data_IF_447743422135
#
_entry.id   IF_447743422135
#
_cell.length_a   1.000
_cell.length_b   1.000
_cell.length_c   1.000
_cell.angle_alpha   90.00
_cell.angle_beta   90.00
_cell.angle_gamma   90.00
#
_symmetry.space_group_name_H-M   'P 1'
#
loop_
_entity.id
_entity.type
_entity.pdbx_description
1 polymer ?
#
# COMPACT_ATOMS: atom_id res chain seq x y z
N UNK A 1 13.68 64.84 -110.65
CA UNK A 1 13.76 66.25 -109.89
C UNK A 1 13.82 65.82 -108.81
N UNK A 2 15.18 65.72 -107.86
CA UNK A 2 15.40 66.34 -106.81
C UNK A 2 14.63 65.98 -105.07
N UNK A 3 15.13 65.79 -104.34
CA UNK A 3 16.69 65.83 -103.57
C UNK A 3 16.33 65.36 -102.53
N UNK A 4 16.78 64.60 -101.54
CA UNK A 4 18.00 65.08 -100.19
C UNK A 4 16.58 65.11 -98.91
N UNK A 5 16.85 64.57 -97.89
CA UNK A 5 18.77 64.26 -97.44
C UNK A 5 18.09 63.72 -96.12
N UNK A 6 19.18 62.52 -95.83
CA UNK A 6 20.20 62.97 -94.68
C UNK A 6 19.60 62.58 -93.29
N UNK A 7 19.80 61.53 -92.51
CA UNK A 7 20.52 61.12 -91.17
C UNK A 7 20.33 61.82 -89.68
N UNK A 8 20.90 61.44 -88.77
CA UNK A 8 20.79 60.17 -88.10
C UNK A 8 20.55 60.20 -86.33
N UNK A 9 20.74 58.55 -86.22
CA UNK A 9 21.06 58.48 -84.82
C UNK A 9 20.04 58.96 -83.15
N UNK A 10 19.68 58.20 -83.07
CA UNK A 10 20.13 57.97 -81.73
C UNK A 10 20.10 56.48 -80.76
N UNK A 11 20.89 56.00 -80.63
CA UNK A 11 19.90 54.64 -80.02
C UNK A 11 20.20 54.68 -78.54
N UNK A 12 18.79 54.38 -78.33
CA UNK A 12 19.43 54.87 -76.68
C UNK A 12 19.03 52.52 -76.07
N UNK A 13 19.77 52.05 -76.04
CA UNK A 13 19.65 50.47 -75.21
C UNK A 13 19.06 51.01 -74.16
N UNK A 14 17.92 50.44 -73.88
CA UNK A 14 17.18 50.29 -72.79
C UNK A 14 17.52 48.83 -71.97
N UNK A 15 18.25 48.73 -70.99
CA UNK A 15 18.80 47.66 -70.08
C UNK A 15 17.47 47.44 -69.21
N UNK A 16 17.11 46.39 -69.94
CA UNK A 16 15.57 45.45 -69.22
C UNK A 16 16.50 44.91 -67.96
N UNK A 17 16.38 45.46 -66.79
CA UNK A 17 16.55 44.67 -65.35
C UNK A 17 15.46 43.93 -65.15
N UNK A 18 16.20 42.51 -65.37
CA UNK A 18 15.22 41.09 -65.61
C UNK A 18 15.06 41.06 -64.09
N UNK A 19 14.02 41.45 -63.61
CA UNK A 19 13.69 41.65 -62.22
C UNK A 19 13.60 39.66 -61.99
N UNK A 20 14.55 39.34 -61.13
CA UNK A 20 14.43 37.91 -60.71
C UNK A 20 13.21 37.59 -59.68
N UNK A 21 12.34 37.16 -60.13
CA UNK A 21 10.97 36.97 -59.49
C UNK A 21 11.72 35.85 -58.43
N UNK A 22 11.65 35.83 -57.76
CA UNK A 22 11.82 35.21 -56.57
C UNK A 22 10.46 33.57 -56.55
N UNK A 23 10.92 32.68 -57.33
CA UNK A 23 9.58 31.85 -57.12
C UNK A 23 9.21 31.17 -56.07
N UNK A 24 8.32 31.61 -55.71
CA UNK A 24 7.62 30.86 -54.14
C UNK A 24 7.36 29.96 -54.58
N UNK A 25 7.00 29.05 -53.12
CA UNK A 25 7.07 27.78 -53.25
C UNK A 25 6.03 27.02 -54.11
N UNK A 26 4.97 27.78 -54.68
CA UNK A 26 3.75 27.66 -54.95
C UNK A 26 4.00 27.48 -57.08
N UNK A 27 5.54 27.31 -57.37
CA UNK A 27 5.48 27.23 -58.60
C UNK A 27 6.16 25.82 -59.15
N UNK A 28 6.39 24.93 -58.07
CA UNK A 28 7.04 23.80 -57.72
C UNK A 28 5.84 22.83 -57.33
N UNK A 29 5.62 22.39 -58.66
CA UNK A 29 4.64 21.68 -58.80
C UNK A 29 4.81 20.13 -57.77
N UNK A 30 6.05 19.96 -58.37
CA UNK A 30 6.53 18.26 -57.54
C UNK A 30 6.67 18.59 -55.91
N UNK A 31 6.63 19.67 -55.27
CA UNK A 31 7.76 20.28 -53.85
C UNK A 31 5.94 19.90 -53.13
N UNK A 32 4.40 20.61 -54.03
CA UNK A 32 3.21 20.81 -53.82
C UNK A 32 3.01 19.37 -53.60
N UNK A 33 3.03 18.81 -54.57
CA UNK A 33 2.46 17.24 -54.73
C UNK A 33 2.84 16.34 -53.58
N UNK A 34 4.35 16.66 -53.38
CA UNK A 34 5.04 15.94 -52.04
C UNK A 34 4.32 16.44 -50.62
N UNK A 35 4.18 17.59 -50.10
CA UNK A 35 3.62 18.17 -49.47
C UNK A 35 2.03 18.24 -49.00
N UNK A 36 1.27 18.27 -50.40
CA UNK A 36 -0.35 17.08 -49.92
C UNK A 36 0.18 15.59 -50.08
N UNK A 37 0.97 14.76 -50.51
CA UNK A 37 0.89 13.53 -50.42
C UNK A 37 1.05 13.01 -49.01
N UNK A 38 1.99 13.86 -48.07
CA UNK A 38 2.67 13.89 -46.76
C UNK A 38 1.10 14.49 -45.95
N UNK A 39 0.69 15.70 -46.74
CA UNK A 39 -0.38 15.67 -45.88
C UNK A 39 -2.21 14.54 -45.10
N UNK A 40 -2.29 14.21 -46.64
CA UNK A 40 -2.62 13.01 -46.90
C UNK A 40 -2.57 11.69 -46.11
N UNK A 41 -0.91 11.31 -45.89
CA UNK A 41 -0.69 10.52 -45.67
C UNK A 41 -0.86 10.61 -44.05
N UNK A 42 -0.58 11.77 -43.29
CA UNK A 42 -0.89 12.26 -42.27
C UNK A 42 -2.72 11.96 -41.59
N UNK A 43 -3.29 12.93 -42.32
CA UNK A 43 -4.75 12.61 -42.31
C UNK A 43 -5.31 11.20 -42.34
N UNK A 44 -4.87 10.13 -43.39
CA UNK A 44 -5.22 8.71 -43.43
C UNK A 44 -4.84 8.63 -41.98
N UNK A 45 -3.88 8.65 -41.11
CA UNK A 45 -3.42 7.98 -40.47
C UNK A 45 -3.96 8.28 -39.11
N UNK A 46 -4.59 9.94 -38.95
CA UNK A 46 -4.71 10.28 -38.44
C UNK A 46 -6.44 9.75 -37.94
N UNK A 47 -6.86 9.80 -39.27
CA UNK A 47 -8.28 8.93 -39.65
C UNK A 47 -8.47 7.64 -38.96
N UNK A 48 -7.63 7.04 -39.25
CA UNK A 48 -7.46 5.51 -38.86
C UNK A 48 -6.93 5.30 -37.58
N UNK A 49 -6.24 6.11 -36.89
CA UNK A 49 -6.15 5.96 -35.58
C UNK A 49 -7.58 6.78 -34.66
N UNK A 50 -8.15 7.60 -35.35
CA UNK A 50 -9.47 8.14 -34.35
C UNK A 50 -10.42 7.30 -34.68
N UNK A 51 -10.39 6.05 -36.36
CA UNK A 51 -11.16 5.58 -36.42
C UNK A 51 -11.36 4.04 -35.54
N UNK A 52 -9.92 3.42 -34.96
CA UNK A 52 -9.53 2.65 -33.81
C UNK A 52 -10.11 3.03 -32.85
N UNK A 53 -9.66 3.96 -32.19
CA UNK A 53 -9.39 4.73 -30.78
C UNK A 53 -11.27 4.58 -30.46
N UNK A 54 -11.90 5.39 -31.55
CA UNK A 54 -13.80 5.10 -31.30
C UNK A 54 -14.13 3.65 -31.58
N UNK A 55 -13.79 2.62 -31.67
CA UNK A 55 -14.04 1.08 -32.22
C UNK A 55 -14.02 0.76 -31.25
N UNK A 56 -12.21 0.62 -30.13
CA UNK A 56 -12.35 0.30 -28.98
C UNK A 56 -13.26 0.94 -27.93
N UNK A 57 -13.70 2.41 -28.16
CA UNK A 57 -14.21 3.09 -27.07
C UNK A 57 -16.08 2.66 -26.86
N UNK A 58 -16.19 1.58 -27.85
CA UNK A 58 -17.72 1.62 -28.31
C UNK A 58 -18.17 0.34 -26.95
N UNK A 59 -19.14 -0.11 -26.41
CA UNK A 59 -19.10 -1.31 -25.87
C UNK A 59 -19.59 -2.67 -26.73
N UNK A 60 -18.70 -2.69 -27.58
CA UNK A 60 -18.42 -3.60 -28.07
C UNK A 60 -17.99 -5.02 -27.23
N UNK A 61 -17.34 -5.15 -26.15
CA UNK A 61 -16.43 -5.90 -25.60
C UNK A 61 -16.99 -5.74 -24.16
N UNK A 62 -17.96 -6.07 -23.62
CA UNK A 62 -18.49 -5.41 -22.31
C UNK A 62 -18.01 -6.81 -21.36
N UNK A 63 -18.01 -5.68 -20.48
CA UNK A 63 -16.74 -7.09 -18.96
C UNK A 63 -18.25 -7.82 -18.72
N UNK A 64 -18.18 -9.12 -18.90
CA UNK A 64 -19.50 -10.14 -18.55
C UNK A 64 -18.88 -10.58 -16.98
N UNK A 65 -17.63 -10.79 -16.26
CA UNK A 65 -17.30 -11.82 -15.54
C UNK A 65 -16.22 -11.18 -14.52
N UNK A 66 -16.31 -10.98 -13.23
CA UNK A 66 -15.20 -10.78 -12.08
C UNK A 66 -15.02 -12.28 -12.18
N UNK A 67 -13.90 -12.69 -11.81
CA UNK A 67 -13.44 -14.06 -11.68
C UNK A 67 -12.38 -14.18 -10.59
N UNK A 68 -12.44 -14.45 -9.18
CA UNK A 68 -11.72 -14.56 -8.21
C UNK A 68 -10.88 -15.50 -8.24
N UNK A 69 -9.76 -15.34 -8.18
CA UNK A 69 -8.45 -16.53 -7.75
C UNK A 69 -8.59 -17.14 -6.89
N UNK A 70 -8.84 -17.28 -5.46
CA UNK A 70 -8.66 -17.36 -4.62
C UNK A 70 -9.98 -16.96 -3.73
N UNK A 71 -10.99 -17.74 -3.31
CA UNK A 71 -11.94 -17.23 -2.18
C UNK A 71 -12.00 -17.15 -1.33
N UNK A 72 -12.10 -16.01 -0.69
CA UNK A 72 -11.91 -14.66 0.29
C UNK A 72 -12.54 -15.33 1.26
N UNK A 73 -11.89 -14.93 2.61
CA UNK A 73 -11.99 -15.79 3.70
C UNK A 73 -12.72 -14.60 4.68
N UNK A 74 -12.37 -12.96 4.90
CA UNK A 74 -12.96 -12.09 5.28
C UNK A 74 -13.42 -11.12 4.95
N UNK A 75 -13.21 -11.28 3.40
CA UNK A 75 -14.43 -10.15 2.40
C UNK A 75 -15.49 -11.04 2.21
N UNK A 76 -16.92 -10.04 2.41
CA UNK A 76 -17.95 -11.00 2.21
C UNK A 76 -18.15 -10.73 0.37
N UNK A 77 -18.97 -11.59 0.15
CA UNK A 77 -19.45 -11.44 -1.34
C UNK A 77 -20.03 -10.24 -1.85
N UNK A 78 -20.98 -9.80 -0.84
CA UNK A 78 -21.78 -8.34 -0.73
C UNK A 78 -20.52 -7.59 -0.95
N UNK A 79 -19.72 -7.46 -0.40
CA UNK A 79 -18.55 -6.21 -0.57
C UNK A 79 -18.07 -6.53 -1.51
N UNK A 80 -17.46 -7.42 -2.27
CA UNK A 80 -16.94 -7.76 -3.80
C UNK A 80 -17.77 -7.29 -4.69
N UNK A 81 -19.13 -7.37 -4.53
CA UNK A 81 -19.88 -6.94 -5.43
C UNK A 81 -20.33 -5.60 -5.65
N UNK A 82 -20.35 -4.73 -4.64
CA UNK A 82 -20.52 -3.83 -4.23
C UNK A 82 -19.06 -2.51 -4.75
N UNK A 83 -18.03 -3.12 -4.60
CA UNK A 83 -17.24 -2.71 -5.11
C UNK A 83 -16.62 -2.68 -6.65
N UNK A 84 -16.40 -3.93 -6.89
CA UNK A 84 -16.93 -4.39 -8.35
C UNK A 84 -17.70 -2.86 -9.53
N UNK A 85 -19.37 -3.26 -9.06
CA UNK A 85 -20.29 -2.22 -9.59
C UNK A 85 -19.53 -0.52 -9.42
N UNK A 86 -18.99 -0.66 -8.17
CA UNK A 86 -18.78 0.65 -8.51
C UNK A 86 -16.94 1.15 -9.03
N UNK A 87 -16.53 0.37 -9.02
CA UNK A 87 -14.87 0.65 -9.80
C UNK A 87 -14.79 0.35 -10.78
N UNK A 88 -15.50 -0.65 -11.42
CA UNK A 88 -15.57 -1.49 -12.59
C UNK A 88 -16.32 -0.40 -13.96
N UNK A 89 -15.48 0.58 -14.72
CA UNK A 89 -16.18 0.95 -15.47
C UNK A 89 -15.83 1.19 -17.11
N UNK A 90 -16.54 1.12 -17.82
CA UNK A 90 -15.59 1.11 -19.22
C UNK A 90 -16.07 -0.43 -20.15
N UNK A 91 -15.57 -0.62 -21.01
CA UNK A 91 -15.14 -2.39 -21.40
C UNK A 91 -13.63 -3.03 -21.38
N UNK A 92 -13.81 -3.90 -21.89
CA UNK A 92 -12.57 -4.81 -21.45
C UNK A 92 -11.28 -3.82 -21.98
N UNK A 93 -11.08 -3.02 -22.73
CA UNK A 93 -9.34 -2.40 -23.29
C UNK A 93 -9.71 -1.26 -22.88
N UNK A 94 -11.02 -0.75 -22.16
CA UNK A 94 -10.86 1.07 -21.71
C UNK A 94 -10.89 0.87 -20.37
N UNK A 95 -11.02 -0.23 -19.23
CA UNK A 95 -11.29 -0.50 -17.55
C UNK A 95 -9.87 -0.39 -17.47
N UNK A 96 -9.89 0.88 -16.43
CA UNK A 96 -8.68 1.24 -15.55
C UNK A 96 -8.52 0.12 -14.74
N UNK A 97 -7.64 -0.66 -14.57
CA UNK A 97 -7.23 -1.73 -13.97
C UNK A 97 -6.68 -1.19 -12.35
N UNK A 98 -6.00 -0.05 -12.57
CA UNK A 98 -5.38 0.29 -11.62
C UNK A 98 -6.17 0.76 -10.63
N UNK A 99 -7.06 2.23 -10.92
CA UNK A 99 -8.62 2.51 -10.01
C UNK A 99 -9.09 1.27 -9.69
N UNK A 100 -9.69 0.02 -10.13
CA UNK A 100 -9.90 -0.92 -9.92
C UNK A 100 -9.27 -1.66 -8.54
N UNK A 101 -8.04 -1.51 -8.89
CA UNK A 101 -7.46 -2.29 -7.39
C UNK A 101 -7.35 -1.45 -6.42
N UNK A 102 -7.01 -0.09 -6.65
CA UNK A 102 -7.19 0.65 -5.64
C UNK A 102 -8.44 0.81 -4.86
N UNK A 103 -9.44 0.20 -5.50
CA UNK A 103 -11.00 0.07 -4.76
C UNK A 103 -11.22 -1.14 -4.08
N UNK A 104 -10.57 -2.47 -4.64
CA UNK A 104 -10.49 -3.63 -3.68
C UNK A 104 -9.33 -3.24 -2.53
N UNK A 105 -8.27 -2.59 -2.82
CA UNK A 105 -7.71 -2.41 -1.52
C UNK A 105 -8.06 -1.44 -0.23
N UNK A 106 -9.01 -0.83 -0.65
CA UNK A 106 -10.03 0.46 0.40
C UNK A 106 -10.38 -0.49 1.19
N UNK A 107 -10.65 -1.83 1.19
CA UNK A 107 -11.70 -2.96 1.76
C UNK A 107 -10.50 -3.51 2.88
N UNK A 108 -11.31 -3.45 4.03
CA UNK A 108 -10.25 -3.47 5.35
C UNK A 108 -9.66 -4.51 6.22
N UNK A 109 -10.35 -5.73 5.19
CA UNK A 109 -9.11 -7.03 5.36
C UNK A 109 -8.52 -7.20 3.84
N UNK A 110 -8.74 -6.26 2.82
CA UNK A 110 -7.66 -6.49 1.67
C UNK A 110 -6.48 -5.92 1.86
N UNK A 111 -5.24 -6.84 2.16
CA UNK A 111 -3.88 -6.32 2.16
C UNK A 111 -3.43 -5.88 0.77
N UNK A 112 -3.93 -6.64 0.13
CA UNK A 112 -3.25 -6.30 -1.67
C UNK A 112 -4.04 -7.09 -2.53
N UNK A 113 -4.72 -6.39 -3.38
CA UNK A 113 -5.58 -6.37 -4.64
C UNK A 113 -4.52 -6.97 -6.06
N UNK A 114 -4.88 -7.67 -6.74
CA UNK A 114 -4.36 -7.58 -8.09
C UNK A 114 -5.02 -8.12 -8.89
N UNK A 115 -5.05 -7.78 -10.12
CA UNK A 115 -6.37 -7.34 -11.17
C UNK A 115 -5.54 -7.29 -12.60
N UNK A 116 -5.58 -8.51 -13.15
CA UNK A 116 -5.55 -8.36 -14.29
C UNK A 116 -6.69 -9.09 -15.70
N UNK A 117 -6.39 -8.84 -16.53
CA UNK A 117 -7.74 -8.96 -18.13
C UNK A 117 -7.37 -10.41 -18.25
N UNK A 118 -8.36 -11.10 -17.86
CA UNK A 118 -9.03 -12.43 -18.51
C UNK A 118 -9.73 -12.73 -19.97
N UNK A 119 -8.72 -13.20 -21.25
CA UNK A 119 -9.81 -13.03 -22.88
C UNK A 119 -10.55 -13.80 -22.61
N UNK A 120 -11.78 -13.70 -23.08
CA UNK A 120 -11.90 -12.22 -24.03
C UNK A 120 -12.98 -11.52 -23.38
N UNK A 121 -13.12 -11.54 -22.20
CA UNK A 121 -14.30 -10.64 -21.92
C UNK A 121 -14.42 -10.34 -19.89
N UNK A 122 -13.54 -10.93 -19.56
CA UNK A 122 -13.53 -11.27 -18.02
C UNK A 122 -12.50 -10.32 -17.27
N UNK A 123 -12.28 -10.41 -16.16
CA UNK A 123 -11.04 -9.64 -15.05
C UNK A 123 -10.80 -10.88 -13.80
N UNK A 124 -9.74 -11.04 -14.27
CA UNK A 124 -9.43 -11.99 -12.96
C UNK A 124 -8.99 -11.12 -11.79
N UNK A 125 -9.38 -11.11 -10.47
CA UNK A 125 -9.08 -10.95 -9.23
C UNK A 125 -8.33 -11.95 -8.66
N UNK A 126 -7.29 -11.58 -8.07
CA UNK A 126 -6.75 -12.13 -6.85
C UNK A 126 -6.57 -10.52 -5.23
N UNK A 127 -6.78 -11.51 -4.47
CA UNK A 127 -6.68 -10.79 -3.14
C UNK A 127 -5.98 -11.56 -2.49
N UNK A 128 -5.48 -10.93 -1.61
CA UNK A 128 -4.54 -10.92 -0.34
C UNK A 128 -4.75 -10.11 1.12
N UNK A 129 -5.61 -11.29 2.40
CA UNK A 129 -6.00 -10.66 2.99
C UNK A 129 -5.23 -10.70 4.03
N UNK A 130 -5.53 -9.80 4.94
CA UNK A 130 -4.79 -9.89 6.16
C UNK A 130 -4.66 -10.83 7.13
N UNK A 131 -3.71 -11.33 7.72
CA UNK A 131 -4.30 -12.22 8.71
C UNK A 131 -3.52 -11.75 10.14
N UNK A 132 -4.51 -11.45 10.68
CA UNK A 132 -4.29 -10.65 12.19
C UNK A 132 -3.82 -11.55 13.19
N UNK A 133 -2.99 -11.34 13.86
CA UNK A 133 -2.11 -11.40 15.11
C UNK A 133 -2.56 -10.75 16.58
N UNK A 134 -2.51 -9.71 16.42
CA UNK A 134 -2.83 -8.59 17.60
C UNK A 134 -3.99 -7.62 17.40
N UNK A 135 -4.44 -7.60 18.39
CA UNK A 135 -5.08 -6.42 18.46
C UNK A 135 -4.19 -4.76 19.07
N UNK A 136 -4.26 -3.48 18.29
CA UNK A 136 -3.30 -2.62 18.10
C UNK A 136 -3.68 -1.55 18.89
N UNK A 137 -3.27 -0.95 19.99
CA UNK A 137 -3.88 0.54 20.33
C UNK A 137 -2.68 1.69 20.48
N UNK A 138 -3.05 2.17 19.75
CA UNK A 138 -1.91 3.91 20.13
C UNK A 138 -2.08 4.09 21.68
N UNK A 139 -0.85 4.37 22.19
CA UNK A 139 -0.35 5.24 23.52
C UNK A 139 -1.09 6.90 23.08
N UNK A 140 -2.37 7.08 23.68
CA UNK A 140 -2.78 8.55 23.67
C UNK A 140 -4.28 8.78 22.87
N UNK A 141 -4.37 7.95 22.11
CA UNK A 141 -5.38 7.62 21.54
C UNK A 141 -7.46 7.20 22.36
N UNK A 142 -7.64 8.01 22.95
CA UNK A 142 -8.72 8.06 23.90
C UNK A 142 -10.04 8.01 23.19
N UNK A 143 -10.01 7.07 23.10
CA UNK A 143 -11.20 6.36 22.36
C UNK A 143 -11.00 5.89 20.51
N UNK A 144 -10.11 5.66 20.17
CA UNK A 144 -9.93 5.40 18.88
C UNK A 144 -10.55 4.00 18.35
N UNK A 145 -10.83 4.05 17.47
CA UNK A 145 -11.37 2.80 16.52
C UNK A 145 -10.05 1.72 16.86
N UNK A 146 -10.72 -0.04 17.45
CA UNK A 146 -9.99 -0.88 17.08
C UNK A 146 -9.05 -1.06 15.73
N UNK A 147 -7.72 -1.43 16.07
CA UNK A 147 -7.09 -1.35 15.04
C UNK A 147 -6.46 -2.82 14.97
N UNK A 148 -6.09 -3.65 14.00
CA UNK A 148 -5.46 -4.83 13.83
C UNK A 148 -3.96 -4.83 13.58
N UNK A 149 -3.36 -5.80 13.95
CA UNK A 149 -1.44 -6.18 13.61
C UNK A 149 -1.94 -7.23 12.60
N UNK A 150 -1.30 -7.50 11.38
CA UNK A 150 -1.23 -8.79 10.20
C UNK A 150 0.13 -9.12 10.73
N UNK A 151 0.61 -10.43 10.18
CA UNK A 151 1.64 -11.34 10.31
C UNK A 151 2.94 -10.61 10.20
N UNK A 152 2.57 -9.12 8.80
CA UNK A 152 3.82 -8.86 8.10
C UNK A 152 4.20 -7.33 9.72
N UNK A 153 3.24 -6.92 10.47
CA UNK A 153 3.67 -5.88 11.82
C UNK A 153 3.07 -4.98 10.81
N UNK A 154 1.85 -4.71 9.71
CA UNK A 154 1.05 -3.58 9.53
C UNK A 154 0.05 -4.00 9.80
N UNK A 155 -0.40 -2.44 10.82
CA UNK A 155 -1.33 -1.85 11.44
C UNK A 155 -2.83 -1.55 10.20
N UNK A 156 -3.75 -2.16 10.76
CA UNK A 156 -5.15 -1.92 9.36
C UNK A 156 -6.07 -2.13 10.22
N UNK A 157 -7.39 -1.43 10.37
CA UNK A 157 -8.58 -0.79 10.47
C UNK A 157 -9.89 -1.89 10.29
N UNK A 158 -9.98 -3.27 11.08
CA UNK A 158 -11.19 -4.28 11.05
C UNK A 158 -11.11 -4.70 12.18
N UNK A 159 -12.72 -5.16 12.49
CA UNK A 159 -13.12 -5.30 13.56
C UNK A 159 -12.94 -6.90 13.59
N UNK A 160 -12.80 -7.99 14.66
CA UNK A 160 -12.41 -9.56 14.74
C UNK A 160 -12.83 -9.16 16.07
N UNK A 161 -13.62 -10.74 15.90
CA UNK A 161 -14.48 -11.04 17.23
C UNK A 161 -13.71 -12.56 18.27
N UNK A 162 -12.14 -12.84 17.13
CA UNK A 162 -10.87 -13.94 17.46
C UNK A 162 -10.41 -13.17 18.68
N UNK A 163 -9.97 -14.28 19.62
CA UNK A 163 -9.59 -13.90 20.68
C UNK A 163 -7.93 -13.67 20.46
N UNK A 164 -6.98 -13.02 20.76
CA UNK A 164 -6.13 -12.43 20.71
C UNK A 164 -5.13 -11.52 20.84
N UNK A 165 -3.61 -11.66 21.31
CA UNK A 165 -3.35 -10.57 22.70
C UNK A 165 -3.16 -9.30 22.19
N UNK A 166 -3.49 -8.09 22.99
CA UNK A 166 -3.53 -6.72 22.77
C UNK A 166 -2.32 -6.15 22.57
N UNK A 167 -1.94 -5.20 21.71
CA UNK A 167 -0.17 -4.29 21.83
C UNK A 167 -0.92 -3.12 22.04
N UNK A 168 0.32 -2.69 22.90
CA UNK A 168 -0.48 -1.16 23.27
C UNK A 168 1.12 -0.07 23.39
N UNK A 169 1.25 0.49 22.03
CA UNK A 169 2.56 1.49 22.00
C UNK A 169 2.27 2.60 21.29
N UNK A 170 3.57 3.34 20.93
CA UNK A 170 3.71 4.78 19.92
C UNK A 170 3.73 4.43 18.68
N UNK A 171 2.99 4.98 17.74
CA UNK A 171 2.90 4.94 16.70
C UNK A 171 3.92 4.36 15.90
N UNK A 172 3.64 3.65 14.55
CA UNK A 172 4.76 3.03 13.94
C UNK A 172 6.07 1.89 14.60
N UNK A 173 5.20 1.66 15.62
CA UNK A 173 6.32 0.66 16.23
C UNK A 173 5.75 -1.08 16.39
N UNK A 174 4.25 -0.91 15.60
CA UNK A 174 3.42 -2.25 15.82
C UNK A 174 4.37 -3.76 15.09
N UNK A 175 5.18 -3.39 14.14
CA UNK A 175 5.87 -4.37 13.73
C UNK A 175 7.41 -5.12 14.94
N UNK A 176 8.08 -3.59 15.58
CA UNK A 176 9.05 -3.69 16.54
C UNK A 176 8.27 -4.50 17.24
N UNK A 177 7.17 -4.51 17.92
CA UNK A 177 6.40 -4.90 18.87
C UNK A 177 5.65 -6.64 18.50
N UNK A 178 5.72 -6.77 17.42
CA UNK A 178 4.85 -7.82 16.96
C UNK A 178 6.49 -9.69 16.92
N UNK A 179 7.67 -8.74 16.39
CA UNK A 179 9.08 -9.37 17.07
C UNK A 179 9.15 -9.88 18.00
N UNK A 180 9.26 -8.48 19.06
CA UNK A 180 9.28 -8.49 20.50
C UNK A 180 8.84 -9.87 20.96
N UNK A 181 7.27 -9.73 20.72
CA UNK A 181 6.15 -10.43 21.49
C UNK A 181 6.45 -12.09 20.98
N UNK A 182 7.02 -12.04 19.79
CA UNK A 182 7.84 -13.65 19.55
C UNK A 182 8.63 -14.28 20.03
N UNK A 183 9.87 -13.27 20.54
CA UNK A 183 11.19 -13.21 21.25
C UNK A 183 10.36 -13.61 22.57
N UNK A 184 9.83 -12.59 23.55
CA UNK A 184 9.18 -12.77 25.13
C UNK A 184 8.42 -14.29 24.97
N UNK A 185 6.84 -14.69 23.65
CA UNK A 185 6.53 -15.45 24.43
C UNK A 185 7.46 -16.96 23.72
N UNK A 186 8.46 -16.78 23.45
CA UNK A 186 9.04 -17.76 23.10
C UNK A 186 10.44 -17.95 24.74
N UNK A 187 10.47 -16.99 25.00
CA UNK A 187 11.25 -16.83 26.42
C UNK A 187 10.19 -17.48 27.45
N UNK A 188 9.14 -16.98 27.55
CA UNK A 188 8.06 -17.37 28.67
C UNK A 188 7.77 -18.80 28.51
N UNK A 189 7.72 -19.91 27.54
CA UNK A 189 7.21 -20.91 27.68
C UNK A 189 7.13 -21.94 28.35
N UNK A 190 8.38 -21.73 29.13
CA UNK A 190 9.01 -22.57 30.01
C UNK A 190 7.76 -22.57 31.45
N UNK A 191 6.63 -21.38 31.73
CA UNK A 191 6.10 -21.12 32.87
C UNK A 191 4.67 -21.46 32.27
N UNK A 192 4.73 -22.35 31.23
CA UNK A 192 3.39 -22.59 30.41
C UNK A 192 1.88 -21.62 30.38
N UNK A 193 2.21 -20.10 30.35
CA UNK A 193 1.24 -19.02 30.32
C UNK A 193 1.94 -18.52 29.02
N UNK A 194 0.63 -17.74 28.76
CA UNK A 194 0.48 -17.26 27.61
C UNK A 194 0.83 -15.80 27.29
N UNK A 195 1.53 -15.22 26.78
CA UNK A 195 1.43 -13.51 26.54
C UNK A 195 -0.11 -12.97 26.16
N UNK A 196 -0.83 -12.40 26.60
CA UNK A 196 -1.99 -11.45 26.27
C UNK A 196 -1.85 -10.54 26.13
N UNK A 197 -0.70 -9.60 26.98
CA UNK A 197 -1.12 -8.21 27.01
C UNK A 197 0.74 -7.45 26.84
N UNK A 198 0.65 -6.74 26.12
CA UNK A 198 2.59 -6.01 25.60
C UNK A 198 1.75 -4.31 25.50
N UNK A 199 2.55 -3.84 26.39
CA UNK A 199 2.59 -2.52 26.43
C UNK A 199 3.82 -1.58 26.22
N UNK A 200 4.32 -1.66 25.52
CA UNK A 200 5.32 -0.18 25.08
C UNK A 200 5.04 1.10 25.26
N UNK A 201 5.74 1.64 26.70
CA UNK A 201 5.62 2.89 27.56
C UNK A 201 5.98 4.07 25.93
N UNK A 202 6.12 5.01 25.77
CA UNK A 202 6.67 6.05 25.31
C UNK A 202 8.45 6.62 25.57
N UNK A 203 8.63 5.59 26.93
CA UNK A 203 10.01 5.80 27.38
C UNK A 203 10.52 4.75 27.09
N UNK A 204 10.09 4.14 26.54
CA UNK A 204 10.89 2.58 26.04
C UNK A 204 10.73 1.29 27.12
N UNK A 205 10.18 1.60 28.19
CA UNK A 205 10.08 0.19 29.21
C UNK A 205 8.77 -0.16 28.28
N UNK A 206 8.60 -1.61 28.92
CA UNK A 206 7.83 -2.68 28.25
C UNK A 206 6.92 -3.44 29.62
N UNK A 207 5.86 -3.69 29.31
CA UNK A 207 4.90 -4.23 30.49
C UNK A 207 4.33 -5.71 29.83
N UNK A 208 4.29 -6.37 30.23
CA UNK A 208 3.86 -8.15 29.59
C UNK A 208 3.05 -8.42 30.40
N UNK A 209 1.93 -9.16 30.36
CA UNK A 209 0.68 -9.70 31.18
C UNK A 209 0.53 -10.96 31.01
N UNK A 210 0.46 -11.95 31.82
CA UNK A 210 0.42 -13.71 30.96
C UNK A 210 -1.09 -14.15 31.52
N UNK A 211 -1.94 -15.03 30.90
CA UNK A 211 -3.14 -14.90 31.26
C UNK A 211 -2.93 -15.68 32.64
N UNK A 212 -1.96 -16.26 33.15
CA UNK A 212 -2.03 -16.52 34.54
C UNK A 212 -1.94 -15.48 35.36
N UNK A 213 -2.51 -14.38 35.32
CA UNK A 213 -2.58 -12.98 36.12
C UNK A 213 -1.15 -12.23 36.39
N UNK A 214 0.00 -12.74 36.49
CA UNK A 214 1.03 -12.43 36.37
C UNK A 214 1.57 -11.04 35.52
N UNK A 215 2.11 -9.86 35.73
CA UNK A 215 2.65 -8.90 35.03
C UNK A 215 4.07 -9.13 35.34
N UNK A 216 4.83 -8.45 34.32
CA UNK A 216 6.45 -8.50 34.35
C UNK A 216 6.84 -7.07 33.65
N UNK A 217 7.64 -6.14 34.29
CA UNK A 217 8.09 -4.45 34.23
C UNK A 217 9.47 -4.89 33.63
N UNK A 218 9.80 -4.83 32.56
CA UNK A 218 11.12 -4.47 32.30
C UNK A 218 11.11 -3.02 31.31
N UNK A 219 12.65 -2.61 31.89
CA UNK A 219 13.16 -1.46 31.50
C UNK A 219 12.98 -1.66 30.00
N UNK A 220 13.82 0.36 29.67
CA UNK A 220 13.91 0.37 28.55
C UNK A 220 15.63 -0.26 28.07
N UNK A 221 15.67 -1.11 26.63
CA UNK A 221 17.07 -1.75 26.11
C UNK A 221 18.40 -1.15 26.78
N UNK A 222 19.18 -1.55 26.93
CA UNK A 222 20.40 -1.58 27.80
C UNK A 222 21.59 -1.89 27.05
N UNK A 223 22.26 -1.48 26.77
CA UNK A 223 23.52 -2.02 26.30
C UNK A 223 24.83 -3.46 27.12
N UNK A 224 24.32 -3.30 27.94
CA UNK A 224 24.97 -3.72 29.04
C UNK A 224 24.01 -4.75 29.89
N UNK A 225 22.94 -5.22 29.33
CA UNK A 225 21.74 -5.74 30.07
C UNK A 225 20.92 -6.19 29.37
N UNK A 226 20.97 -6.67 28.19
CA UNK A 226 19.85 -7.37 27.32
C UNK A 226 18.35 -7.58 28.07
N UNK A 227 17.70 -6.89 27.43
CA UNK A 227 16.18 -7.15 28.10
C UNK A 227 15.37 -8.71 28.29
N UNK A 228 16.07 -9.35 26.93
CA UNK A 228 16.11 -11.10 27.29
C UNK A 228 16.45 -11.63 28.04
N UNK A 229 17.86 -11.31 28.31
CA UNK A 229 18.49 -11.79 29.42
C UNK A 229 17.93 -11.58 30.88
N UNK A 230 17.62 -10.44 31.01
CA UNK A 230 16.80 -10.36 32.49
C UNK A 230 15.78 -11.40 32.44
N UNK A 231 14.86 -11.52 31.43
CA UNK A 231 13.56 -12.49 30.64
C UNK A 231 13.56 -13.50 31.55
N UNK A 232 15.21 -14.33 30.99
CA UNK A 232 15.43 -15.68 30.58
C UNK A 232 16.33 -15.65 32.20
N UNK A 233 16.60 -14.60 32.63
CA UNK A 233 16.71 -15.23 34.28
C UNK A 233 15.96 -15.36 35.47
N UNK A 234 14.79 -14.20 35.20
CA UNK A 234 13.36 -14.43 36.20
C UNK A 234 12.85 -15.50 35.61
N UNK A 235 12.50 -16.36 34.13
CA UNK A 235 12.04 -17.79 33.91
C UNK A 235 12.55 -18.37 34.58
N UNK A 236 13.83 -18.62 34.78
CA UNK A 236 14.56 -19.73 35.62
C UNK A 236 14.69 -19.72 36.84
N UNK A 237 14.28 -18.51 37.78
CA UNK A 237 14.08 -17.97 39.01
C UNK A 237 12.66 -18.11 39.46
N UNK A 238 11.62 -18.06 38.51
CA UNK A 238 10.54 -17.92 39.21
C UNK A 238 9.95 -19.46 39.81
N UNK A 239 9.96 -20.50 39.20
CA UNK A 239 9.75 -22.08 39.68
C UNK A 239 10.27 -22.44 41.61
N UNK A 240 11.43 -22.11 41.85
CA UNK A 240 12.21 -21.67 43.07
C UNK A 240 11.39 -21.07 43.62
N UNK A 241 11.39 -19.26 43.50
CA UNK A 241 10.13 -18.69 44.06
C UNK A 241 9.18 -19.09 44.44
N UNK A 242 8.32 -19.31 43.43
CA UNK A 242 6.98 -19.65 43.80
C UNK A 242 7.04 -20.91 45.20
N UNK A 243 7.74 -21.81 44.60
CA UNK A 243 7.72 -22.83 45.58
C UNK A 243 8.23 -22.64 47.29
N UNK A 244 9.04 -21.30 47.20
CA UNK A 244 9.71 -21.28 48.12
C UNK A 244 8.66 -20.01 48.93
N UNK A 245 8.09 -19.32 48.62
CA UNK A 245 6.99 -18.55 49.10
C UNK A 245 5.66 -19.27 49.63
N UNK A 246 5.30 -19.93 48.43
CA UNK A 246 3.96 -20.98 48.58
C UNK A 246 3.00 -19.83 48.55
N UNK A 247 3.42 -18.61 47.31
CA UNK A 247 2.09 -17.83 47.22
C UNK A 247 2.16 -17.39 45.78
N UNK A 248 1.04 -16.94 45.04
CA UNK A 248 1.46 -16.26 43.59
C UNK A 248 1.55 -14.87 43.19
N UNK A 249 2.63 -15.06 42.51
CA UNK A 249 3.26 -13.77 42.48
C UNK A 249 2.47 -12.72 41.39
N UNK A 250 1.54 -12.14 41.62
CA UNK A 250 0.74 -10.89 41.05
C UNK A 250 2.00 -9.88 39.68
N UNK A 251 3.08 -9.49 40.43
CA UNK A 251 4.04 -9.02 39.95
C UNK A 251 5.48 -8.95 39.59
N UNK A 252 6.01 -8.98 39.35
CA UNK A 252 7.72 -8.97 38.83
C UNK A 252 8.17 -7.62 38.09
N UNK A 253 8.87 -7.00 38.60
CA UNK A 253 9.93 -5.55 38.43
C UNK A 253 11.39 -6.26 38.02
N UNK A 254 11.33 -6.24 36.25
CA UNK A 254 13.03 -6.43 36.32
C UNK A 254 13.85 -5.35 36.12
N UNK A 255 13.32 -4.12 36.25
CA UNK A 255 14.26 -2.86 36.17
C UNK A 255 15.53 -3.42 36.90
N UNK A 256 15.86 -3.75 37.98
CA UNK A 256 16.96 -3.86 38.97
C UNK A 256 18.15 -4.47 38.08
N UNK A 257 19.15 -4.03 37.68
CA UNK A 257 20.49 -4.84 37.32
C UNK A 257 20.61 -5.96 37.87
N UNK A 258 20.58 -6.11 39.36
CA UNK A 258 21.29 -6.93 40.48
C UNK A 258 19.93 -8.03 40.58
N UNK A 259 18.65 -8.08 40.37
CA UNK A 259 17.35 -8.34 40.62
C UNK A 259 15.98 -8.37 40.17
N UNK A 260 15.25 -8.36 40.51
CA UNK A 260 13.70 -8.24 40.68
C UNK A 260 12.61 -8.29 42.12
N UNK A 261 11.89 -6.95 41.77
CA UNK A 261 11.03 -7.12 43.25
C UNK A 261 9.86 -7.63 42.59
N UNK A 262 9.58 -8.32 43.60
CA UNK A 262 7.83 -8.94 43.59
C UNK A 262 6.78 -8.53 44.32
N UNK A 263 5.87 -8.49 43.66
CA UNK A 263 4.77 -8.32 44.29
C UNK A 263 3.60 -9.46 44.54
N UNK A 264 3.24 -9.81 45.77
CA UNK A 264 2.27 -11.11 45.98
C UNK A 264 1.11 -10.61 45.58
N UNK A 265 0.05 -11.63 45.57
CA UNK A 265 -0.91 -11.19 45.30
C UNK A 265 -1.51 -11.86 46.63
N UNK A 266 -2.05 -10.48 47.02
CA UNK A 266 -3.07 -10.87 48.68
C UNK A 266 -4.45 -11.08 48.83
N UNK A 267 -4.64 -12.20 49.11
CA UNK A 267 -5.14 -13.08 49.79
C UNK A 267 -6.56 -12.42 50.69
N UNK A 268 -6.25 -11.13 50.69
CA UNK A 268 -7.14 -10.66 52.25
C UNK A 268 -8.32 -9.50 51.32
N UNK A 269 -8.64 -9.57 49.97
CA UNK A 269 -10.05 -8.97 49.41
C UNK A 269 -11.16 -9.90 49.08
N UNK A 270 -10.99 -10.86 49.65
CA UNK A 270 -11.91 -11.83 49.40
C UNK A 270 -13.73 -11.85 50.21
N UNK A 271 -13.00 -11.28 51.35
CA UNK A 271 -14.37 -11.45 52.01
C UNK A 271 -14.72 -10.17 52.92
N UNK A 272 -15.36 -9.11 51.52
CA UNK A 272 -16.79 -8.25 51.91
C UNK A 272 -17.94 -8.46 51.07
#
# INVERSE_FOLDING_TARGET
MAERRDSPASATRGTSSRAKRHGGLWHRPQLLNLVSDVLLLFAALGLSWALVTWAFSKPMFPLHALVLRTPPSQVTKAQLEYVARTAIKGNFFTAKLEEIRMAFEKLPWVRRAEVRRLWPDSLELGLEEHEAVAYWKNIGDSGGDVRLINRQGEVFAASSDVTMPEFSGPQGLAAVMLERYKTYSRILKPLQAKLVRMDLSARGAWCLWLDSGLSIVLDREQEHLPIETQLENFVAALPHLQNNLGVQIARADLRYPNGFALTLVNHKTALQ
#
